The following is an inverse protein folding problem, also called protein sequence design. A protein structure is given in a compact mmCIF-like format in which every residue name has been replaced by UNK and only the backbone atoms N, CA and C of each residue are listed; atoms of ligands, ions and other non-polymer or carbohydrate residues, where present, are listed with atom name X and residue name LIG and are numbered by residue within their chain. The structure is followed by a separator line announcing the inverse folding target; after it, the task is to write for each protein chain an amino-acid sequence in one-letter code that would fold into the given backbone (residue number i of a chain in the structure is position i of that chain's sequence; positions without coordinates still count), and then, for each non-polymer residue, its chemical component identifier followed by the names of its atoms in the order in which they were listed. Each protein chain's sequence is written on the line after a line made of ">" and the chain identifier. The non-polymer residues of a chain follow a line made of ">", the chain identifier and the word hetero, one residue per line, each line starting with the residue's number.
data_IF_981069506778
#
_entry.id   IF_981069506778
#
_cell.length_a   1.000
_cell.length_b   1.000
_cell.length_c   1.000
_cell.angle_alpha   90.00
_cell.angle_beta   90.00
_cell.angle_gamma   90.00
#
_symmetry.space_group_name_H-M   'P 1'
#
loop_
_entity.id
_entity.type
_entity.pdbx_description
1 polymer ?
#
# COMPACT_ATOMS: atom_id res chain seq x y z
N UNK A 1 -4.44 -4.72 -2.05
CA UNK A 1 -3.65 -5.00 -3.78
C UNK A 1 -3.35 -6.46 -3.02
N UNK A 2 -3.61 -7.64 -3.66
CA UNK A 2 -3.33 -8.80 -3.15
C UNK A 2 -2.77 -9.17 -4.40
N UNK A 3 -1.93 -10.48 -4.55
CA UNK A 3 -1.72 -11.37 -5.73
C UNK A 3 -1.17 -12.94 -5.34
N UNK A 4 -0.85 -13.65 -6.20
CA UNK A 4 -0.36 -14.70 -5.98
C UNK A 4 0.84 -15.19 -7.40
N UNK A 5 2.00 -15.75 -7.06
CA UNK A 5 2.79 -16.05 -7.88
C UNK A 5 2.95 -18.02 -7.75
N UNK A 6 3.28 -18.64 -8.48
CA UNK A 6 3.41 -20.28 -8.40
C UNK A 6 4.78 -20.39 -8.07
N UNK A 7 5.37 -21.75 -7.33
CA UNK A 7 6.50 -21.53 -7.12
C UNK A 7 7.41 -20.47 -6.80
N UNK A 8 6.77 -19.85 -5.64
CA UNK A 8 7.57 -18.45 -4.82
C UNK A 8 8.26 -19.01 -3.45
N UNK A 9 9.06 -18.26 -2.90
CA UNK A 9 9.16 -18.12 -1.25
C UNK A 9 8.52 -17.14 -0.83
N UNK A 10 8.38 -17.62 0.88
CA UNK A 10 7.60 -16.06 1.58
C UNK A 10 8.21 -14.77 1.30
N UNK A 11 9.80 -14.82 1.47
CA UNK A 11 10.85 -13.48 1.06
C UNK A 11 10.52 -12.69 -0.54
N UNK A 12 9.74 -13.46 -1.36
CA UNK A 12 9.83 -12.91 -3.02
C UNK A 12 8.34 -12.51 -3.07
N UNK A 13 7.30 -13.15 -2.12
CA UNK A 13 6.00 -12.46 -1.92
C UNK A 13 5.84 -11.55 -0.78
N UNK A 14 6.55 -10.90 -0.24
CA UNK A 14 7.16 -9.97 0.97
C UNK A 14 7.16 -8.43 -0.51
N UNK A 15 8.60 -9.05 -1.03
CA UNK A 15 9.20 -8.23 -2.12
C UNK A 15 8.13 -7.51 -3.01
N UNK A 16 7.68 -8.55 -3.42
CA UNK A 16 6.14 -8.36 -4.85
C UNK A 16 5.65 -7.63 -4.39
N UNK A 17 4.85 -7.70 -3.02
CA UNK A 17 4.02 -7.03 -2.20
C UNK A 17 4.13 -5.09 -2.25
N UNK A 18 5.65 -5.23 -1.61
CA UNK A 18 6.57 -3.95 -1.47
C UNK A 18 6.35 -3.53 -2.49
N UNK A 19 6.92 -3.60 -3.71
CA UNK A 19 6.57 -3.18 -5.09
C UNK A 19 6.01 -2.78 -5.53
N UNK A 20 4.92 -3.55 -5.62
CA UNK A 20 3.23 -3.07 -6.02
C UNK A 20 2.49 -2.13 -5.06
N UNK A 21 3.00 -1.99 -3.83
CA UNK A 21 2.79 -1.04 -3.01
C UNK A 21 3.38 0.37 -3.25
N UNK A 22 4.49 0.88 -3.32
CA UNK A 22 5.60 1.44 -3.92
C UNK A 22 5.21 2.08 -5.32
N UNK A 23 4.94 1.20 -6.55
CA UNK A 23 4.50 1.14 -7.58
C UNK A 23 2.94 2.58 -7.70
N UNK A 24 1.96 1.86 -6.42
CA UNK A 24 1.17 2.37 -6.33
C UNK A 24 1.26 4.30 -5.63
N UNK A 25 2.41 3.92 -4.55
CA UNK A 25 2.66 5.05 -3.63
C UNK A 25 2.94 6.52 -5.03
N UNK A 26 3.67 6.04 -5.76
CA UNK A 26 4.69 7.04 -7.13
C UNK A 26 3.58 7.75 -7.84
N UNK A 27 2.13 6.75 -7.83
CA UNK A 27 1.26 7.84 -8.15
C UNK A 27 0.98 8.95 -7.68
N UNK A 28 0.93 8.89 -6.20
CA UNK A 28 0.62 9.94 -5.07
C UNK A 28 1.43 11.01 -5.22
N UNK A 29 0.94 12.21 -5.00
CA UNK A 29 2.24 13.74 -4.46
C UNK A 29 1.98 13.32 -2.87
N UNK A 30 3.51 12.42 -2.58
CA UNK A 30 3.54 12.51 -0.69
C UNK A 30 3.83 13.92 -0.86
N UNK A 31 3.08 14.59 0.27
CA UNK A 31 3.28 15.62 1.22
C UNK A 31 3.89 15.26 2.28
N UNK A 32 4.04 13.98 3.21
CA UNK A 32 4.56 14.00 4.47
C UNK A 32 5.59 12.57 4.52
N UNK A 33 5.90 12.15 5.59
CA UNK A 33 7.03 10.88 5.39
C UNK A 33 5.44 9.56 6.07
N UNK A 34 5.70 8.45 4.99
CA UNK A 34 4.81 7.85 5.47
C UNK A 34 5.46 6.53 5.69
N UNK A 35 5.00 5.81 6.58
CA UNK A 35 5.36 4.57 6.86
C UNK A 35 4.77 3.51 6.34
N UNK A 36 5.65 2.45 5.73
CA UNK A 36 5.24 1.32 5.24
C UNK A 36 5.55 -0.33 6.35
N UNK A 37 4.35 -0.28 6.95
CA UNK A 37 3.88 -1.62 8.02
C UNK A 37 4.53 -2.78 7.88
N UNK A 38 5.48 -3.41 8.00
CA UNK A 38 5.58 -5.11 7.48
C UNK A 38 6.28 -5.61 8.70
N UNK A 39 6.20 -6.90 9.03
CA UNK A 39 6.99 -8.00 9.87
C UNK A 39 7.83 -8.68 8.81
N UNK A 40 8.54 -8.29 7.99
CA UNK A 40 9.37 -8.81 7.32
C UNK A 40 10.44 -7.91 7.46
N UNK A 41 11.52 -8.94 8.55
CA UNK A 41 12.96 -8.07 8.93
C UNK A 41 13.81 -8.15 7.32
N UNK A 42 13.54 -9.55 6.30
CA UNK A 42 14.35 -9.61 5.28
C UNK A 42 14.14 -8.07 4.68
N UNK A 43 12.94 -7.52 4.20
CA UNK A 43 12.30 -6.38 3.35
C UNK A 43 12.90 -5.22 4.37
N UNK A 44 12.71 -5.12 5.27
CA UNK A 44 13.38 -4.00 5.96
C UNK A 44 14.59 -3.76 6.09
N UNK A 45 15.37 -4.63 6.80
CA UNK A 45 16.85 -4.80 6.35
C UNK A 45 17.05 -4.48 5.18
N UNK A 46 16.66 -4.89 4.26
CA UNK A 46 17.53 -4.76 2.43
C UNK A 46 16.95 -3.25 1.60
N UNK A 47 15.82 -3.01 2.77
CA UNK A 47 15.41 -1.43 1.97
C UNK A 47 16.75 -0.25 2.41
N UNK A 48 16.19 -0.20 3.82
CA UNK A 48 17.12 -0.04 5.03
C UNK A 48 18.64 0.58 4.60
N UNK A 49 19.21 -0.65 4.82
CA UNK A 49 20.62 -1.23 4.99
C UNK A 49 20.99 -1.66 3.73
N UNK A 50 21.03 -2.06 3.08
CA UNK A 50 21.71 -3.26 2.29
C UNK A 50 21.82 -2.75 1.04
N UNK A 51 20.59 -2.30 0.33
CA UNK A 51 21.04 -2.00 -0.84
C UNK A 51 21.58 -0.99 -0.89
N UNK A 52 22.01 -0.47 -0.37
CA UNK A 52 23.03 1.06 -0.97
C UNK A 52 24.24 0.15 -0.78
N UNK A 53 25.13 -0.62 0.06
CA UNK A 53 25.98 -1.70 0.23
C UNK A 53 25.77 -2.51 -0.84
N UNK A 54 24.96 -3.21 -1.55
CA UNK A 54 25.27 -4.00 -2.42
C UNK A 54 25.12 -3.30 -3.91
N UNK A 55 24.70 -2.03 -4.05
CA UNK A 55 24.83 -1.72 -5.07
C UNK A 55 26.18 -1.04 -5.46
N UNK A 56 27.18 -0.48 -4.15
CA UNK A 56 28.53 0.18 -4.33
C UNK A 56 29.03 -1.22 -4.96
N UNK A 57 28.75 -2.95 -4.40
CA UNK A 57 29.71 -3.76 -4.85
C UNK A 57 28.91 -4.42 -5.73
N UNK A 58 28.49 -3.88 -6.85
CA UNK A 58 28.24 -4.50 -7.94
C UNK A 58 26.84 -5.81 -7.51
N UNK A 59 25.98 -5.51 -6.93
CA UNK A 59 24.83 -6.22 -6.73
C UNK A 59 25.17 -7.74 -6.04
N UNK A 60 26.12 -7.90 -4.84
CA UNK A 60 26.87 -8.89 -4.56
C UNK A 60 26.83 -8.86 -3.22
N UNK A 61 27.41 -9.92 -2.36
CA UNK A 61 26.74 -10.08 -0.76
C UNK A 61 28.83 -9.77 -0.45
N UNK A 62 28.92 -9.38 0.42
CA UNK A 62 29.95 -9.56 1.42
C UNK A 62 31.09 -11.01 1.20
N UNK A 63 30.42 -11.68 0.69
CA UNK A 63 31.19 -13.12 0.14
C UNK A 63 31.37 -13.04 -1.19
N UNK A 64 30.96 -11.97 -1.99
CA UNK A 64 31.36 -12.03 -3.41
C UNK A 64 30.12 -13.11 -4.19
N UNK A 65 29.19 -13.55 -3.94
CA UNK A 65 28.22 -13.73 -4.05
C UNK A 65 26.98 -13.17 -4.88
N UNK A 66 26.13 -13.58 -5.82
CA UNK A 66 24.78 -12.82 -6.03
C UNK A 66 24.18 -12.70 -5.02
N UNK A 67 23.30 -11.37 -4.79
CA UNK A 67 22.37 -11.24 -4.20
C UNK A 67 21.08 -11.84 -4.47
N UNK A 68 20.91 -12.58 -3.23
CA UNK A 68 19.09 -13.12 -3.82
C UNK A 68 18.01 -12.35 -3.75
N UNK A 69 17.00 -12.80 -4.76
CA UNK A 69 16.13 -12.12 -5.41
C UNK A 69 16.82 -10.85 -5.92
N UNK A 70 17.83 -10.60 -6.60
CA UNK A 70 18.27 -9.90 -7.02
C UNK A 70 17.52 -8.94 -8.05
N UNK A 71 16.38 -9.59 -9.10
CA UNK A 71 15.78 -9.14 -9.60
C UNK A 71 14.70 -8.42 -9.09
N UNK A 72 14.23 -8.57 -7.67
CA UNK A 72 13.01 -7.68 -6.80
C UNK A 72 13.86 -6.71 -6.48
N UNK A 73 15.29 -6.54 -6.07
CA UNK A 73 15.93 -5.92 -5.14
C UNK A 73 16.30 -4.73 -5.87
N UNK A 74 16.87 -4.88 -6.96
CA UNK A 74 16.95 -3.65 -7.96
C UNK A 74 15.65 -3.04 -8.82
N UNK A 75 14.19 -4.01 -8.76
CA UNK A 75 13.46 -3.40 -9.27
C UNK A 75 12.70 -1.93 -7.75
N UNK A 76 12.87 -2.65 -6.36
CA UNK A 76 12.88 -2.08 -5.21
C UNK A 76 13.46 -0.63 -5.31
N UNK A 77 15.00 -1.28 -5.64
CA UNK A 77 15.74 -0.01 -5.50
C UNK A 77 15.15 1.72 -6.84
N UNK A 78 14.82 0.91 -7.82
CA UNK A 78 14.44 1.64 -8.71
C UNK A 78 13.15 2.11 -8.35
N UNK A 79 12.22 1.83 -7.35
CA UNK A 79 10.80 2.20 -6.60
C UNK A 79 11.22 3.81 -5.16
N UNK A 80 12.58 3.45 -5.02
CA UNK A 80 12.31 4.19 -3.93
C UNK A 80 11.81 5.52 -3.59
N UNK A 81 11.20 5.86 -2.72
CA UNK A 81 10.69 7.24 -2.43
C UNK A 81 11.17 7.93 -0.87
N UNK A 82 11.34 8.57 -1.10
CA UNK A 82 12.51 9.20 -0.18
C UNK A 82 11.77 9.80 1.42
N UNK A 83 10.20 9.95 1.07
CA UNK A 83 9.18 10.11 2.13
C UNK A 83 8.63 8.54 2.49
N UNK A 84 8.89 7.78 2.03
CA UNK A 84 8.67 6.39 2.49
C UNK A 84 9.73 5.77 3.69
N UNK A 85 9.38 5.34 5.01
CA UNK A 85 10.51 4.72 5.88
C UNK A 85 9.57 3.53 5.89
N UNK A 86 10.37 2.52 6.21
CA UNK A 86 9.74 0.61 6.78
C UNK A 86 9.67 0.96 8.19
N UNK A 87 8.91 0.63 8.58
CA UNK A 87 8.64 0.12 9.88
C UNK A 87 8.31 -0.78 10.81
N UNK A 88 8.42 -1.79 11.49
CA UNK A 88 8.91 -3.02 11.80
C UNK A 88 7.34 -3.33 12.30
N UNK A 89 6.35 -4.28 12.33
CA UNK A 89 5.20 -4.80 12.73
C UNK A 89 5.53 -6.03 13.57
N UNK A 90 5.00 -6.46 14.89
CA UNK A 90 5.42 -8.38 14.89
C UNK A 90 3.73 -8.72 14.33
N UNK A 91 4.76 -9.98 13.50
CA UNK A 91 3.80 -10.75 12.94
C UNK A 91 2.89 -11.38 14.36
N UNK A 92 1.11 -11.41 13.77
CA UNK A 92 0.64 -12.17 14.67
C UNK A 92 0.48 -11.93 15.87
N UNK A 93 0.52 -10.59 16.38
CA UNK A 93 0.48 -10.07 17.38
C UNK A 93 -0.76 -9.40 18.63
N UNK A 94 -1.99 -9.36 17.21
CA UNK A 94 -3.22 -8.88 17.19
C UNK A 94 -3.00 -7.37 16.87
N UNK A 95 -1.95 -7.11 15.90
CA UNK A 95 -2.05 -5.50 15.26
C UNK A 95 -2.80 -5.94 14.11
N UNK A 96 -4.24 -4.86 13.66
CA UNK A 96 -5.26 -5.92 13.20
C UNK A 96 -4.91 -5.30 11.54
N UNK A 97 -4.43 -4.39 11.08
CA UNK A 97 -3.79 -4.35 9.88
C UNK A 97 -2.71 -5.30 9.42
N UNK A 98 -2.19 -5.82 10.30
CA UNK A 98 -1.13 -6.78 10.12
C UNK A 98 -1.99 -8.26 9.69
N UNK A 99 -3.17 -8.59 11.03
CA UNK A 99 -3.84 -9.56 10.74
C UNK A 99 -4.51 -9.62 9.59
N UNK A 100 -5.10 -8.48 8.86
CA UNK A 100 -5.70 -8.27 7.40
C UNK A 100 -4.71 -8.62 6.37
N UNK A 101 -3.71 -8.21 6.09
CA UNK A 101 -3.02 -8.60 5.41
C UNK A 101 -2.19 -9.87 5.27
N UNK A 102 -2.14 -10.42 6.54
CA UNK A 102 -2.13 -12.11 6.67
C UNK A 102 -2.91 -12.82 6.07
N UNK A 103 -4.36 -12.78 5.99
CA UNK A 103 -5.54 -13.03 5.84
C UNK A 103 -5.73 -12.98 4.56
N UNK A 104 -5.40 -12.07 4.15
CA UNK A 104 -5.87 -11.47 2.44
C UNK A 104 -4.49 -12.61 1.46
N UNK A 105 -3.41 -12.29 1.90
CA UNK A 105 -2.19 -13.44 1.55
C UNK A 105 -2.62 -14.65 1.87
N UNK A 106 -2.76 -15.26 2.72
CA UNK A 106 -3.66 -16.72 3.20
C UNK A 106 -4.93 -17.01 1.71
N UNK A 107 -5.68 -16.28 1.80
CA UNK A 107 -6.69 -16.18 0.73
C UNK A 107 -6.09 -16.50 -0.94
N UNK A 108 -5.15 -15.54 -1.11
CA UNK A 108 -4.87 -15.90 -2.61
C UNK A 108 -4.02 -16.75 -2.76
N UNK A 109 -3.03 -17.06 -1.72
CA UNK A 109 -2.29 -18.95 -1.56
C UNK A 109 -3.58 -20.05 -2.05
N UNK A 110 -4.63 -19.71 -1.51
CA UNK A 110 -5.44 -20.98 -1.53
C UNK A 110 -6.50 -20.67 -2.66
N UNK A 111 -5.98 -19.69 -3.63
CA UNK A 111 -7.05 -19.46 -4.97
C UNK A 111 -8.37 -18.87 -4.46
N UNK A 112 -8.45 -18.29 -3.70
CA UNK A 112 -9.92 -17.52 -3.33
C UNK A 112 -9.33 -15.91 -3.85
N UNK A 113 -9.78 -15.59 -4.90
CA UNK A 113 -9.35 -14.45 -5.49
C UNK A 113 -10.24 -13.26 -4.94
N UNK A 114 -11.25 -13.32 -4.43
CA UNK A 114 -12.26 -12.80 -3.81
C UNK A 114 -12.34 -12.78 -1.87
N UNK A 115 -11.82 -11.69 -1.31
CA UNK A 115 -12.71 -11.81 -0.16
C UNK A 115 -13.86 -11.85 -0.45
N UNK A 116 -14.58 -12.55 0.61
CA UNK A 116 -16.03 -12.18 0.68
C UNK A 116 -16.13 -10.93 1.41
N UNK A 117 -17.18 -10.55 0.72
CA UNK A 117 -17.78 -9.14 1.35
C UNK A 117 -18.46 -9.36 2.46
N UNK A 118 -19.00 -9.96 2.94
CA UNK A 118 -19.37 -10.37 4.18
C UNK A 118 -18.26 -10.74 5.52
N UNK A 119 -16.98 -11.14 5.24
CA UNK A 119 -16.47 -11.18 5.75
C UNK A 119 -15.59 -9.80 5.95
N UNK A 120 -15.36 -8.62 4.94
CA UNK A 120 -15.02 -7.36 4.88
C UNK A 120 -15.99 -6.52 6.12
N UNK A 121 -17.73 -6.84 5.87
CA UNK A 121 -18.14 -6.21 6.56
C UNK A 121 -17.81 -6.62 8.23
N UNK A 122 -17.96 -7.54 8.69
CA UNK A 122 -17.19 -8.19 9.98
C UNK A 122 -16.45 -7.30 10.77
N UNK A 123 -14.82 -7.71 9.45
CA UNK A 123 -13.43 -6.52 9.95
C UNK A 123 -13.91 -5.19 10.43
N UNK A 124 -14.75 -4.65 9.36
CA UNK A 124 -15.34 -3.65 9.14
C UNK A 124 -15.72 -3.03 11.01
N UNK A 125 -16.51 -3.69 10.85
CA UNK A 125 -17.11 -4.25 12.26
C UNK A 125 -16.69 -3.78 13.42
N UNK A 126 -15.47 -4.26 13.37
CA UNK A 126 -14.35 -4.24 14.76
C UNK A 126 -13.69 -2.83 14.70
N UNK A 127 -14.78 -2.02 15.40
CA UNK A 127 -14.33 -0.67 16.04
C UNK A 127 -12.90 -0.14 14.96
N UNK A 128 -13.36 0.63 13.66
CA UNK A 128 -12.51 1.48 13.83
C UNK A 128 -13.31 2.73 13.93
N UNK A 129 -13.05 3.50 14.99
CA UNK A 129 -13.04 4.72 16.12
C UNK A 129 -12.37 5.54 15.17
N UNK A 130 -12.41 5.83 13.74
CA UNK A 130 -12.41 6.76 12.42
C UNK A 130 -13.52 7.83 12.81
N UNK A 131 -13.18 8.81 13.01
CA UNK A 131 -14.48 9.92 13.31
C UNK A 131 -15.20 9.31 12.16
N UNK A 132 -16.55 9.79 12.79
CA UNK A 132 -17.54 9.58 11.54
C UNK A 132 -17.22 10.30 10.41
N UNK A 133 -16.51 11.39 10.77
CA UNK A 133 -16.31 12.56 9.55
C UNK A 133 -15.43 11.92 8.48
N UNK A 134 -14.67 10.57 8.72
CA UNK A 134 -13.73 10.39 8.08
C UNK A 134 -14.20 9.43 7.24
N UNK A 135 -15.23 8.37 7.83
CA UNK A 135 -16.16 7.55 7.54
C UNK A 135 -16.81 7.97 6.14
N UNK A 136 -17.20 9.10 6.51
CA UNK A 136 -18.15 9.77 5.90
C UNK A 136 -17.58 10.22 4.41
N UNK A 137 -16.59 11.00 4.71
CA UNK A 137 -15.76 11.57 3.39
C UNK A 137 -15.40 10.35 2.45
N UNK A 138 -14.84 9.56 2.89
CA UNK A 138 -13.81 8.17 2.13
C UNK A 138 -15.33 7.45 1.36
N UNK A 139 -16.75 7.37 2.02
CA UNK A 139 -18.09 7.25 1.34
C UNK A 139 -18.32 8.01 0.07
N UNK A 140 -18.14 9.51 0.32
CA UNK A 140 -18.10 10.43 -0.59
C UNK A 140 -17.00 10.25 -2.06
N UNK A 141 -15.79 9.94 -1.60
CA UNK A 141 -14.62 10.21 -2.43
C UNK A 141 -15.19 8.57 -2.98
N UNK A 142 -15.99 7.58 -2.82
CA UNK A 142 -16.14 6.41 -3.38
C UNK A 142 -17.00 6.57 -4.64
N UNK A 143 -18.19 7.48 -3.82
CA UNK A 143 -19.49 7.44 -4.72
C UNK A 143 -19.28 8.49 -5.58
N UNK A 144 -18.05 9.63 -5.73
CA UNK A 144 -17.54 10.22 -6.89
C UNK A 144 -16.82 9.64 -8.01
N UNK A 145 -16.04 8.61 -7.45
CA UNK A 145 -14.94 7.58 -8.39
C UNK A 145 -16.19 6.98 -8.99
N UNK A 146 -17.30 6.57 -8.34
CA UNK A 146 -18.21 5.43 -8.95
C UNK A 146 -19.16 6.26 -9.90
N UNK A 147 -19.56 7.49 -10.14
CA UNK A 147 -19.88 8.68 -10.93
C UNK A 147 -18.90 9.01 -12.16
N UNK A 148 -17.82 9.28 -11.88
CA UNK A 148 -16.50 9.47 -13.13
C UNK A 148 -16.49 7.58 -13.96
N UNK A 149 -16.50 6.75 -13.11
CA UNK A 149 -16.88 5.73 -13.79
C UNK A 149 -17.51 5.47 -14.57
N UNK A 150 -18.74 5.81 -14.44
CA UNK A 150 -20.34 6.00 -15.44
C UNK A 150 -20.34 6.71 -16.38
N UNK A 151 -19.63 7.75 -16.64
CA UNK A 151 -19.35 8.76 -17.38
C UNK A 151 -20.24 10.14 -16.83
N UNK A 152 -20.65 10.46 -15.57
CA UNK A 152 -21.05 11.26 -15.16
C UNK A 152 -20.77 12.49 -14.98
N UNK A 153 -21.09 13.80 -15.43
CA UNK A 153 -20.49 14.42 -15.46
C UNK A 153 -21.34 15.81 -14.40
N UNK A 154 -20.18 15.55 -13.08
CA UNK A 154 -20.67 16.69 -11.87
C UNK A 154 -20.28 18.18 -12.42
N UNK A 155 -21.03 19.12 -12.32
CA UNK A 155 -20.34 20.51 -11.83
C UNK A 155 -19.64 20.60 -10.67
N UNK A 156 -18.92 22.13 -10.66
CA UNK A 156 -17.97 21.88 -9.51
C UNK A 156 -18.45 22.17 -8.35
N UNK A 157 -19.84 22.72 -8.50
CA UNK A 157 -21.06 22.93 -7.50
C UNK A 157 -21.59 21.70 -6.53
N UNK A 158 -21.48 20.76 -7.87
CA UNK A 158 -22.35 19.20 -7.07
C UNK A 158 -21.07 18.58 -6.63
N UNK A 159 -19.88 18.88 -6.81
CA UNK A 159 -18.77 18.06 -6.69
C UNK A 159 -17.73 18.80 -5.43
N UNK A 160 -18.30 19.70 -4.99
CA UNK A 160 -18.03 20.86 -3.71
C UNK A 160 -18.78 20.46 -2.76
N UNK A 161 -20.38 19.86 -2.85
CA UNK A 161 -21.56 19.83 -2.30
C UNK A 161 -21.11 18.23 -1.92
N UNK A 162 -21.11 17.39 -2.49
CA UNK A 162 -20.95 15.83 -2.48
C UNK A 162 -19.80 15.95 -1.48
N UNK A 163 -18.17 16.48 -1.59
CA UNK A 163 -17.05 16.25 -0.77
C UNK A 163 -17.14 17.48 0.69
N UNK A 164 -18.30 17.92 0.71
CA UNK A 164 -18.39 18.96 1.31
C UNK A 164 -17.72 20.42 1.49
N UNK A 165 -16.90 20.36 0.60
CA UNK A 165 -15.76 21.27 0.81
C UNK A 165 -16.44 22.52 -0.27
N UNK A 166 -15.92 24.02 0.68
CA UNK A 166 -16.40 25.13 -0.01
C UNK A 166 -16.11 25.51 -1.61
N UNK A 167 -17.00 26.03 -2.13
CA UNK A 167 -16.42 26.58 -3.49
C UNK A 167 -15.68 27.45 -3.86
N UNK A 168 -15.47 28.18 -2.57
CA UNK A 168 -14.43 29.31 -3.20
C UNK A 168 -13.03 28.63 -2.23
N UNK A 169 -12.77 27.88 -1.48
CA UNK A 169 -11.76 27.20 -1.22
C UNK A 169 -11.08 26.22 -2.42
N UNK A 170 -12.04 25.57 -3.10
CA UNK A 170 -11.48 24.77 -4.08
C UNK A 170 -10.34 25.62 -5.46
N UNK A 171 -11.22 27.26 -5.90
CA UNK A 171 -10.81 28.28 -6.44
C UNK A 171 -9.46 28.13 -6.40
N UNK A 172 -9.29 28.51 -4.80
CA UNK A 172 -7.71 29.13 -4.46
C UNK A 172 -6.83 28.24 -4.58
N UNK A 173 -7.14 27.34 -4.57
CA UNK A 173 -5.56 25.57 -4.64
C UNK A 173 -5.21 25.15 -6.26
N UNK A 174 -6.29 25.85 -7.29
CA UNK A 174 -5.96 25.87 -8.35
C UNK A 174 -5.76 27.46 -9.46
N UNK A 175 -4.74 27.95 -8.22
CA UNK A 175 -3.94 29.35 -8.75
C UNK A 175 -2.68 28.75 -8.29
#
# INVERSE_FOLDING_TARGET
>A
IGGFEKNTTNNRMELMAAIKTLEKLKQFKLKKNFKLRTDSKYLIDGYSNWINNWKKNGWKTSTGKPVQNLDLWQKIDGLRINEVRMEFVKGHSGDKYNERVDLIATNYSKGINKVDRKQQENIDQLDIAAPQEIINLYSRIELVSKFAQKGFLLTTRELCNLLSIEENNYIREMK
#
